data_IF_756097736981
#
_entry.id   IF_756097736981
#
_cell.length_a   1.000
_cell.length_b   1.000
_cell.length_c   1.000
_cell.angle_alpha   90.00
_cell.angle_beta   90.00
_cell.angle_gamma   90.00
#
_symmetry.space_group_name_H-M   'P 1'
#
loop_
_entity.id
_entity.type
_entity.pdbx_description
1 polymer ?
#
# COMPACT_ATOMS: atom_id res chain seq x y z
N UNK A 1 -27.79 57.61 -87.87
CA UNK A 1 -26.77 57.46 -86.55
C UNK A 1 -27.45 57.21 -85.49
N UNK A 2 -27.77 56.03 -84.98
CA UNK A 2 -28.61 54.97 -84.00
C UNK A 2 -27.46 54.97 -82.78
N UNK A 3 -27.62 55.73 -81.88
CA UNK A 3 -27.14 55.44 -80.40
C UNK A 3 -27.79 54.35 -80.01
N UNK A 4 -27.09 53.24 -79.26
CA UNK A 4 -27.03 51.96 -78.64
C UNK A 4 -27.10 52.62 -77.19
N UNK A 5 -28.14 52.87 -76.32
CA UNK A 5 -28.24 53.37 -75.70
C UNK A 5 -27.74 51.63 -74.58
N UNK A 6 -26.89 51.79 -74.10
CA UNK A 6 -26.46 50.52 -73.24
C UNK A 6 -26.83 50.17 -72.16
N UNK A 7 -27.40 49.20 -71.47
CA UNK A 7 -28.48 49.10 -70.09
C UNK A 7 -27.12 49.03 -69.44
N UNK A 8 -26.40 50.13 -68.51
CA UNK A 8 -25.83 50.21 -67.40
C UNK A 8 -26.24 50.20 -66.16
N UNK A 9 -27.33 50.13 -66.15
CA UNK A 9 -28.31 49.83 -64.42
C UNK A 9 -28.68 48.60 -63.95
N UNK A 10 -28.75 47.29 -65.32
CA UNK A 10 -28.85 46.05 -64.12
C UNK A 10 -27.74 45.93 -64.05
N UNK A 11 -26.57 46.16 -64.73
CA UNK A 11 -25.19 45.55 -64.29
C UNK A 11 -24.87 45.78 -63.02
N UNK A 12 -25.05 47.17 -62.46
CA UNK A 12 -24.74 47.88 -61.41
C UNK A 12 -25.31 46.96 -59.92
N UNK A 13 -26.95 46.82 -60.59
CA UNK A 13 -27.67 46.56 -59.55
C UNK A 13 -27.48 44.83 -59.46
N UNK A 14 -26.83 44.30 -60.32
CA UNK A 14 -26.43 42.59 -60.04
C UNK A 14 -25.22 43.12 -59.16
N UNK A 15 -24.36 43.64 -59.48
CA UNK A 15 -22.85 43.45 -59.01
C UNK A 15 -23.03 44.07 -57.01
N UNK A 16 -24.09 44.84 -56.67
CA UNK A 16 -24.57 45.81 -55.79
C UNK A 16 -25.47 43.88 -54.94
N UNK A 17 -25.82 43.37 -55.52
CA UNK A 17 -26.73 41.92 -55.04
C UNK A 17 -25.84 41.22 -54.96
N UNK A 18 -24.76 40.91 -55.88
CA UNK A 18 -23.67 39.93 -55.29
C UNK A 18 -22.60 40.69 -54.21
N UNK A 19 -22.20 41.43 -54.47
CA UNK A 19 -21.33 41.73 -53.08
C UNK A 19 -22.07 41.94 -51.50
N UNK A 20 -23.63 42.34 -52.01
CA UNK A 20 -24.02 42.26 -50.33
C UNK A 20 -25.13 40.72 -49.60
N UNK A 21 -24.48 39.71 -50.72
CA UNK A 21 -25.04 38.18 -50.78
C UNK A 21 -23.13 37.68 -50.03
N UNK A 22 -22.80 38.26 -51.00
CA UNK A 22 -21.12 37.87 -50.55
C UNK A 22 -20.70 37.92 -48.90
N UNK A 23 -20.70 38.89 -48.56
CA UNK A 23 -20.62 39.97 -47.11
C UNK A 23 -21.76 39.51 -45.91
N UNK A 24 -22.71 39.37 -46.86
CA UNK A 24 -23.61 38.39 -46.29
C UNK A 24 -22.96 36.92 -45.90
N UNK A 25 -23.10 36.74 -46.63
CA UNK A 25 -22.57 34.80 -46.22
C UNK A 25 -21.25 34.59 -45.57
N UNK A 26 -20.23 35.86 -45.69
CA UNK A 26 -19.03 35.58 -45.00
C UNK A 26 -19.21 36.11 -43.54
N UNK A 27 -20.29 37.02 -43.06
CA UNK A 27 -20.94 37.54 -42.05
C UNK A 27 -21.22 36.52 -41.30
N UNK A 28 -22.22 35.45 -41.83
CA UNK A 28 -22.69 34.63 -41.40
C UNK A 28 -21.81 33.30 -41.17
N UNK A 29 -20.78 33.14 -41.73
CA UNK A 29 -19.93 32.12 -41.51
C UNK A 29 -18.75 32.59 -40.17
N UNK A 30 -18.23 33.86 -40.08
CA UNK A 30 -17.52 34.37 -38.98
C UNK A 30 -18.93 33.75 -37.41
N UNK A 31 -19.86 34.44 -37.52
CA UNK A 31 -20.70 34.17 -36.85
C UNK A 31 -20.97 33.12 -36.12
N UNK A 32 -20.90 32.03 -37.32
CA UNK A 32 -21.04 30.33 -36.93
C UNK A 32 -19.72 29.90 -36.34
N UNK A 33 -18.96 30.25 -36.82
CA UNK A 33 -17.03 29.72 -36.52
C UNK A 33 -17.09 30.49 -34.86
N UNK A 34 -17.44 31.81 -34.68
CA UNK A 34 -16.95 31.99 -33.09
C UNK A 34 -17.63 31.78 -32.29
N UNK A 35 -19.22 31.34 -32.66
CA UNK A 35 -19.78 30.70 -31.61
C UNK A 35 -19.47 29.05 -31.19
N UNK A 36 -19.09 28.41 -32.53
CA UNK A 36 -18.70 27.01 -32.80
C UNK A 36 -17.20 27.43 -31.15
N UNK A 37 -16.26 27.84 -31.73
CA UNK A 37 -15.42 28.37 -30.73
C UNK A 37 -15.44 28.46 -29.28
N UNK A 38 -16.66 28.96 -29.07
CA UNK A 38 -17.19 29.83 -27.97
C UNK A 38 -17.55 28.27 -27.09
N UNK A 39 -18.27 27.17 -27.91
CA UNK A 39 -18.83 26.44 -27.09
C UNK A 39 -17.36 25.22 -27.09
N UNK A 40 -16.71 25.14 -28.02
CA UNK A 40 -15.66 24.42 -27.57
C UNK A 40 -14.68 24.82 -26.31
N UNK A 41 -14.19 26.03 -26.40
CA UNK A 41 -13.39 26.50 -25.72
C UNK A 41 -13.97 26.44 -24.16
N UNK A 42 -15.70 26.89 -23.80
CA UNK A 42 -16.71 26.37 -22.68
C UNK A 42 -16.43 24.95 -22.19
N UNK A 43 -16.59 23.71 -23.00
CA UNK A 43 -16.82 22.49 -22.84
C UNK A 43 -14.69 22.30 -22.47
N UNK A 44 -13.92 22.92 -23.20
CA UNK A 44 -12.56 22.23 -22.92
C UNK A 44 -12.56 23.04 -21.50
N UNK A 45 -12.68 24.27 -21.13
CA UNK A 45 -12.76 24.20 -19.79
C UNK A 45 -13.52 23.92 -18.89
N UNK A 46 -14.49 23.17 -18.92
CA UNK A 46 -15.30 22.76 -17.87
C UNK A 46 -14.17 21.15 -17.72
N UNK A 47 -14.60 20.40 -18.91
CA UNK A 47 -13.21 19.37 -18.64
C UNK A 47 -11.97 19.79 -17.94
N UNK A 48 -11.60 20.65 -17.99
CA UNK A 48 -10.03 20.95 -17.71
C UNK A 48 -10.34 20.57 -16.02
N UNK A 49 -11.32 21.54 -15.57
CA UNK A 49 -11.95 21.82 -14.35
C UNK A 49 -12.54 20.70 -13.23
N UNK A 50 -13.21 19.87 -13.64
CA UNK A 50 -14.11 18.51 -13.75
C UNK A 50 -12.20 17.99 -13.73
N UNK A 51 -11.53 17.23 -14.79
CA UNK A 51 -10.40 16.56 -14.36
C UNK A 51 -10.02 16.66 -12.98
N UNK A 52 -9.27 17.82 -13.30
CA UNK A 52 -8.29 18.57 -11.81
C UNK A 52 -9.23 18.19 -10.65
N UNK A 53 -10.21 17.89 -10.47
CA UNK A 53 -11.48 17.77 -8.58
C UNK A 53 -10.87 16.52 -8.94
N UNK A 54 -10.77 15.92 -10.02
CA UNK A 54 -10.87 14.11 -9.85
C UNK A 54 -9.43 13.55 -9.87
N UNK A 55 -8.67 14.50 -10.25
CA UNK A 55 -7.17 14.13 -9.61
C UNK A 55 -6.93 14.55 -8.30
N UNK A 56 -7.24 15.59 -7.72
CA UNK A 56 -7.39 16.04 -6.77
C UNK A 56 -8.26 14.89 -5.71
N UNK A 57 -9.19 14.46 -5.99
CA UNK A 57 -10.12 13.12 -5.12
C UNK A 57 -9.17 12.04 -5.34
N UNK A 58 -8.78 11.58 -6.25
CA UNK A 58 -7.72 10.61 -6.31
C UNK A 58 -6.40 10.29 -5.34
N UNK A 59 -5.84 11.78 -4.91
CA UNK A 59 -5.06 12.15 -3.99
C UNK A 59 -5.15 11.93 -3.01
N UNK A 60 -6.41 12.61 -2.87
CA UNK A 60 -6.82 12.28 -1.78
C UNK A 60 -6.65 10.73 -1.39
N UNK A 61 -7.57 9.57 -2.29
CA UNK A 61 -7.68 8.60 -2.26
C UNK A 61 -6.65 7.98 -1.59
N UNK A 62 -5.38 8.08 -2.31
CA UNK A 62 -4.61 7.33 -2.30
C UNK A 62 -3.80 7.93 -0.63
N UNK A 63 -4.29 9.49 -0.34
CA UNK A 63 -3.51 9.49 0.93
C UNK A 63 -4.02 8.76 2.41
N UNK A 64 -5.72 9.04 1.78
CA UNK A 64 -6.12 7.80 2.86
C UNK A 64 -6.10 6.75 3.31
N UNK A 65 -6.00 5.65 1.69
CA UNK A 65 -5.37 4.45 2.23
C UNK A 65 -4.00 4.33 2.86
N UNK A 66 -3.70 5.37 2.88
CA UNK A 66 -1.72 5.22 3.94
C UNK A 66 -1.95 5.75 5.02
N UNK A 67 -3.38 6.38 5.55
CA UNK A 67 -3.80 6.64 6.88
C UNK A 67 -4.49 5.79 7.81
N UNK A 68 -5.65 5.26 6.93
CA UNK A 68 -6.88 4.26 7.92
C UNK A 68 -7.18 3.23 6.57
N UNK A 69 -7.38 2.07 7.53
CA UNK A 69 -7.21 0.76 7.35
C UNK A 69 -8.94 1.07 7.04
N UNK A 70 -9.27 -0.24 5.49
CA UNK A 70 -10.41 0.54 4.83
C UNK A 70 -11.51 -1.18 5.13
N UNK A 71 -12.26 -0.44 5.34
CA UNK A 71 -13.23 -1.59 5.18
C UNK A 71 -14.38 -1.78 4.39
N UNK A 72 -13.50 -3.33 3.88
CA UNK A 72 -14.14 -3.85 2.95
C UNK A 72 -15.81 -4.52 2.73
N UNK A 73 -16.40 -4.25 2.03
CA UNK A 73 -17.70 -4.68 2.19
C UNK A 73 -17.91 -5.84 0.92
N UNK A 74 -17.84 -7.41 0.83
CA UNK A 74 -18.25 -8.02 -0.25
C UNK A 74 -19.83 -7.87 -0.81
N UNK A 75 -19.25 -7.44 -1.78
CA UNK A 75 -21.14 -6.98 -3.05
C UNK A 75 -21.05 -8.44 -3.76
N UNK A 76 -20.19 -9.16 -4.57
CA UNK A 76 -20.00 -10.70 -4.93
C UNK A 76 -19.12 -11.11 -4.72
N UNK A 77 -18.91 -12.60 -5.47
CA UNK A 77 -17.46 -13.37 -5.01
C UNK A 77 -16.36 -12.98 -5.92
N UNK A 78 -16.45 -11.64 -6.84
CA UNK A 78 -15.10 -11.29 -7.23
C UNK A 78 -15.26 -9.81 -6.80
N UNK A 79 -15.67 -9.44 -6.35
CA UNK A 79 -16.03 -7.62 -5.99
C UNK A 79 -15.71 -7.65 -4.46
N UNK A 80 -15.14 -6.70 -3.92
CA UNK A 80 -15.45 -6.41 -3.01
C UNK A 80 -15.13 -4.89 -2.96
N UNK A 81 -15.83 -4.09 -2.08
CA UNK A 81 -16.10 -2.50 -1.80
C UNK A 81 -15.55 -2.18 -0.93
N UNK A 82 -14.79 -0.60 -0.68
CA UNK A 82 -14.45 0.00 0.45
C UNK A 82 -15.24 1.88 0.10
N UNK A 83 -14.98 2.41 1.28
CA UNK A 83 -15.49 4.06 1.25
C UNK A 83 -14.28 4.60 2.02
N UNK A 84 -13.84 5.39 1.50
CA UNK A 84 -12.93 6.50 2.69
C UNK A 84 -13.49 6.63 4.42
N UNK A 85 -13.21 6.37 5.16
CA UNK A 85 -13.39 6.89 6.30
C UNK A 85 -13.85 8.45 6.66
N UNK A 86 -12.59 8.99 6.30
CA UNK A 86 -12.80 10.49 5.95
C UNK A 86 -13.96 11.20 4.79
N UNK A 87 -14.73 11.77 4.85
CA UNK A 87 -15.17 12.27 4.02
C UNK A 87 -14.34 13.49 3.36
N UNK A 88 -14.30 13.09 1.73
CA UNK A 88 -13.10 14.35 0.87
C UNK A 88 -13.69 15.35 1.18
N UNK A 89 -12.74 16.29 1.27
CA UNK A 89 -13.30 18.10 1.22
C UNK A 89 -13.52 18.46 0.18
N UNK A 90 -14.23 19.19 -0.26
CA UNK A 90 -14.89 19.77 -1.64
C UNK A 90 -13.71 20.45 -2.32
N UNK A 91 -13.36 20.13 -3.76
CA UNK A 91 -12.22 21.06 -4.24
C UNK A 91 -13.00 22.41 -4.71
N UNK A 92 -12.52 23.40 -5.08
CA UNK A 92 -12.59 24.47 -4.96
C UNK A 92 -11.53 25.10 -6.26
N UNK A 93 -12.11 25.65 -7.37
CA UNK A 93 -11.03 26.10 -8.52
C UNK A 93 -10.90 27.47 -8.35
N UNK A 94 -9.70 28.01 -9.23
CA UNK A 94 -9.40 29.58 -8.79
C UNK A 94 -10.88 30.48 -9.40
N UNK A 95 -11.49 30.01 -10.21
CA UNK A 95 -12.83 30.53 -10.43
C UNK A 95 -13.96 31.04 -9.25
N UNK A 96 -13.80 29.81 -8.43
CA UNK A 96 -14.90 29.67 -7.70
C UNK A 96 -15.56 28.92 -7.47
N UNK A 97 -15.70 28.05 -8.35
CA UNK A 97 -16.81 26.38 -8.54
C UNK A 97 -16.16 25.85 -7.60
N UNK A 98 -16.95 24.94 -7.09
CA UNK A 98 -17.33 23.74 -6.32
C UNK A 98 -17.58 22.54 -6.57
N UNK A 99 -16.80 21.71 -6.43
CA UNK A 99 -16.82 19.73 -6.93
C UNK A 99 -17.03 19.06 -5.73
N UNK A 100 -17.89 18.76 -5.73
CA UNK A 100 -17.92 17.00 -4.59
C UNK A 100 -17.24 16.18 -4.92
N UNK A 101 -17.04 15.21 -4.70
CA UNK A 101 -16.54 13.99 -4.87
C UNK A 101 -16.80 13.03 -3.79
N UNK A 102 -17.31 11.59 -4.85
CA UNK A 102 -17.81 10.44 -4.38
C UNK A 102 -16.50 9.58 -5.06
N UNK A 103 -15.94 9.25 -3.47
CA UNK A 103 -15.14 8.09 -3.76
C UNK A 103 -15.07 6.37 -3.28
N UNK A 104 -14.58 5.88 -4.19
CA UNK A 104 -15.02 3.78 -3.93
C UNK A 104 -13.31 3.65 -4.07
N UNK A 105 -13.04 2.64 -3.12
CA UNK A 105 -12.58 1.52 -3.74
C UNK A 105 -12.71 0.04 -3.70
N UNK A 106 -12.53 -0.51 -4.83
CA UNK A 106 -12.55 -1.58 -5.41
C UNK A 106 -11.74 -2.52 -5.91
N UNK A 107 -11.46 -4.15 -5.15
CA UNK A 107 -10.75 -5.18 -5.56
C UNK A 107 -11.36 -6.57 -5.70
N UNK A 108 -10.51 -7.40 -6.10
CA UNK A 108 -10.82 -8.85 -5.75
C UNK A 108 -10.91 -9.46 -4.52
N UNK A 109 -11.10 -10.05 -3.94
CA UNK A 109 -11.10 -10.72 -2.98
C UNK A 109 -10.03 -11.59 -2.69
N UNK A 110 -9.59 -12.40 -3.90
CA UNK A 110 -8.10 -13.09 -4.24
C UNK A 110 -6.85 -12.38 -4.93
N UNK A 111 -7.35 -11.39 -5.15
CA UNK A 111 -6.00 -10.33 -5.31
C UNK A 111 -6.40 -9.21 -4.59
N UNK A 112 -5.95 -9.00 -2.96
CA UNK A 112 -6.44 -7.76 -1.98
C UNK A 112 -5.21 -7.16 -2.12
N UNK A 113 -4.38 -7.06 -2.80
CA UNK A 113 -2.94 -5.98 -2.79
C UNK A 113 -3.06 -5.07 -4.20
N UNK A 114 -4.52 -5.64 -5.16
CA UNK A 114 -4.78 -4.50 -6.55
C UNK A 114 -5.85 -3.87 -5.97
N UNK A 115 -5.97 -2.64 -5.87
CA UNK A 115 -7.12 -1.95 -5.82
C UNK A 115 -7.56 -1.00 -6.94
N UNK A 116 -8.47 -0.86 -6.99
CA UNK A 116 -8.98 0.46 -8.05
C UNK A 116 -10.21 1.07 -7.66
N UNK A 117 -9.37 2.26 -7.51
CA UNK A 117 -10.01 4.00 -6.73
C UNK A 117 -11.01 4.45 -7.98
N UNK A 118 -12.17 4.61 -7.65
CA UNK A 118 -13.19 5.38 -8.17
C UNK A 118 -13.33 6.93 -7.63
N UNK A 119 -13.53 7.72 -8.86
CA UNK A 119 -13.71 9.00 -8.31
C UNK A 119 -14.47 9.64 -9.19
N UNK A 120 -15.83 9.68 -8.06
CA UNK A 120 -16.59 10.48 -9.26
C UNK A 120 -17.12 11.91 -8.69
N UNK A 121 -17.05 12.85 -9.96
CA UNK A 121 -16.81 14.73 -9.24
C UNK A 121 -18.26 15.43 -9.85
N UNK A 122 -18.61 15.89 -9.21
CA UNK A 122 -20.25 16.72 -9.62
C UNK A 122 -19.68 18.49 -9.28
N UNK A 123 -20.15 19.37 -10.03
CA UNK A 123 -19.63 20.83 -9.82
C UNK A 123 -21.08 21.08 -9.08
N UNK A 124 -20.79 21.31 -8.10
CA UNK A 124 -22.32 21.92 -6.56
C UNK A 124 -23.10 22.86 -7.03
N UNK A 125 -22.73 24.00 -8.32
CA UNK A 125 -23.26 24.97 -9.24
C UNK A 125 -23.79 24.38 -10.52
N UNK A 126 -23.56 23.41 -11.42
CA UNK A 126 -24.28 23.02 -12.18
C UNK A 126 -24.11 21.18 -12.38
N UNK A 127 -24.79 20.71 -11.78
CA UNK A 127 -25.22 19.18 -11.65
C UNK A 127 -24.35 18.24 -12.52
N UNK A 128 -25.10 18.77 -13.55
CA UNK A 128 -24.60 18.54 -15.48
C UNK A 128 -23.64 18.45 -15.56
N UNK A 129 -22.13 18.88 -14.91
CA UNK A 129 -20.82 18.90 -15.03
C UNK A 129 -20.54 17.75 -14.01
N UNK A 130 -20.24 16.55 -14.05
CA UNK A 130 -19.55 15.48 -13.86
C UNK A 130 -18.59 14.98 -14.89
N UNK A 131 -17.42 14.69 -13.79
CA UNK A 131 -16.39 13.51 -14.51
C UNK A 131 -15.64 12.57 -13.52
N UNK A 132 -15.33 11.09 -13.98
CA UNK A 132 -15.18 10.31 -13.58
C UNK A 132 -13.77 9.63 -14.14
N UNK A 133 -13.03 9.78 -12.56
CA UNK A 133 -11.61 9.17 -12.90
C UNK A 133 -11.11 7.45 -12.63
N UNK A 134 -10.80 6.80 -12.93
CA UNK A 134 -10.46 5.63 -12.35
C UNK A 134 -9.00 5.29 -12.24
N UNK A 135 -8.72 4.57 -11.57
CA UNK A 135 -6.77 4.46 -11.38
C UNK A 135 -6.62 3.13 -10.30
N UNK A 136 -5.72 2.08 -11.05
CA UNK A 136 -5.90 0.75 -10.36
C UNK A 136 -3.97 1.26 -9.43
N UNK A 137 -4.09 0.72 -8.57
CA UNK A 137 -3.35 1.07 -7.64
C UNK A 137 -2.80 -0.14 -6.83
N UNK A 138 -1.74 -0.45 -6.04
CA UNK A 138 -1.11 -1.71 -5.65
C UNK A 138 -0.39 -0.51 -3.85
N UNK A 139 -1.02 -1.38 -3.03
CA UNK A 139 -0.56 -0.62 -1.87
C UNK A 139 0.50 -1.23 -1.28
N UNK A 140 1.55 -0.74 -0.61
CA UNK A 140 3.45 -1.78 -0.14
C UNK A 140 3.61 -1.52 1.25
N UNK A 141 3.41 -1.90 1.76
CA UNK A 141 3.39 -2.09 3.41
C UNK A 141 5.28 -1.99 3.72
N UNK A 142 5.98 -1.80 4.76
CA UNK A 142 7.33 -1.60 4.59
C UNK A 142 7.72 -3.06 4.70
N UNK A 143 7.18 -4.36 4.79
CA UNK A 143 7.32 -5.55 4.54
C UNK A 143 6.92 -6.10 3.36
N UNK A 144 8.07 -6.84 2.40
CA UNK A 144 7.78 -7.63 1.02
C UNK A 144 6.38 -8.58 0.95
N UNK A 145 5.96 -8.85 0.14
CA UNK A 145 4.57 -10.22 0.10
C UNK A 145 5.20 -11.45 0.42
N UNK A 146 6.58 -12.02 0.25
CA UNK A 146 6.99 -12.98 1.02
C UNK A 146 7.00 -12.90 2.57
N UNK A 147 7.32 -11.95 3.16
CA UNK A 147 7.55 -11.42 4.48
C UNK A 147 5.82 -11.34 5.26
N UNK A 148 4.87 -10.86 4.91
CA UNK A 148 3.66 -10.53 5.34
C UNK A 148 3.27 -12.18 5.50
N UNK A 149 3.47 -12.80 4.68
CA UNK A 149 2.88 -14.47 4.77
C UNK A 149 4.20 -15.40 5.19
N UNK A 150 5.06 -15.22 6.30
CA UNK A 150 6.18 -15.30 6.63
C UNK A 150 5.81 -16.41 7.35
N UNK A 151 6.67 -17.68 7.54
CA UNK A 151 6.42 -18.08 8.74
C UNK A 151 7.07 -18.03 10.20
N UNK A 152 7.23 -18.68 11.01
CA UNK A 152 7.03 -18.44 12.57
C UNK A 152 8.91 -17.98 12.93
N UNK A 153 9.70 -18.83 11.73
CA UNK A 153 11.26 -18.52 11.74
C UNK A 153 11.60 -18.36 10.76
N UNK A 154 12.72 -17.71 10.32
CA UNK A 154 13.49 -17.01 9.32
C UNK A 154 15.05 -17.09 9.76
N UNK A 155 15.73 -17.75 9.22
CA UNK A 155 17.04 -17.88 8.96
C UNK A 155 17.97 -17.62 7.83
N UNK A 156 19.42 -16.40 7.95
CA UNK A 156 19.78 -16.32 6.70
C UNK A 156 21.18 -17.92 6.89
N UNK A 157 21.11 -17.94 8.07
CA UNK A 157 22.52 -18.76 8.52
C UNK A 157 21.66 -20.31 8.71
N UNK A 158 22.82 -21.02 9.99
CA UNK A 158 21.82 -22.06 10.40
C UNK A 158 21.26 -22.30 11.71
N UNK A 159 20.64 -23.11 12.31
CA UNK A 159 20.19 -23.60 13.62
C UNK A 159 20.95 -24.77 14.08
N UNK A 160 22.06 -24.64 15.10
CA UNK A 160 22.48 -25.73 14.87
C UNK A 160 22.62 -26.38 16.32
N UNK A 161 21.85 -25.69 17.61
CA UNK A 161 21.42 -26.70 18.64
C UNK A 161 19.75 -26.33 19.31
N UNK A 162 18.81 -26.61 18.96
CA UNK A 162 18.20 -26.29 19.98
C UNK A 162 18.32 -26.99 21.42
N UNK A 163 18.21 -26.15 22.64
CA UNK A 163 18.34 -26.84 23.57
C UNK A 163 16.61 -26.53 24.58
N UNK A 164 15.86 -27.28 24.18
CA UNK A 164 14.96 -27.33 25.18
C UNK A 164 13.46 -27.42 24.13
N UNK A 165 12.55 -27.78 24.60
CA UNK A 165 11.02 -27.57 23.85
C UNK A 165 11.18 -26.20 23.19
N UNK A 166 10.68 -26.34 22.08
CA UNK A 166 10.50 -24.59 21.42
C UNK A 166 9.62 -25.08 20.48
N UNK A 167 8.65 -24.34 20.45
CA UNK A 167 7.28 -24.47 19.21
C UNK A 167 6.94 -23.98 18.22
N UNK A 168 6.92 -24.39 17.05
CA UNK A 168 7.04 -23.78 16.00
C UNK A 168 5.77 -23.95 15.38
N UNK A 169 4.73 -23.06 15.65
CA UNK A 169 3.55 -22.94 15.13
C UNK A 169 3.27 -22.80 13.59
N UNK A 170 3.22 -23.37 12.77
CA UNK A 170 3.11 -22.75 11.30
C UNK A 170 1.12 -22.01 10.84
N UNK A 171 1.41 -21.49 10.00
CA UNK A 171 0.02 -21.46 9.31
C UNK A 171 -0.74 -22.99 9.78
N UNK A 172 -2.25 -23.57 10.00
CA UNK A 172 -2.66 -24.66 10.06
C UNK A 172 -1.70 -25.66 10.85
N UNK A 173 -1.00 -25.21 11.87
CA UNK A 173 -0.22 -25.93 12.79
C UNK A 173 -1.47 -27.06 13.08
N UNK A 174 -0.93 -28.39 13.93
CA UNK A 174 -1.68 -29.43 14.08
C UNK A 174 -2.36 -30.05 12.57
N UNK A 175 -2.89 -29.71 12.06
CA UNK A 175 -3.86 -29.83 10.32
C UNK A 175 -2.83 -30.52 9.30
N UNK A 176 -3.49 -31.36 9.28
CA UNK A 176 -2.98 -32.18 7.93
C UNK A 176 -1.96 -31.00 6.59
N UNK A 177 -2.65 -30.02 6.45
CA UNK A 177 -2.15 -28.88 5.53
C UNK A 177 -1.42 -28.16 6.43
N UNK A 178 -0.42 -28.50 7.61
CA UNK A 178 0.40 -27.45 8.14
C UNK A 178 1.35 -26.56 7.08
N UNK A 179 1.33 -24.85 7.36
CA UNK A 179 2.50 -24.71 6.51
C UNK A 179 3.95 -24.75 6.90
N UNK A 180 4.87 -24.19 6.23
CA UNK A 180 6.15 -24.44 6.67
C UNK A 180 6.16 -23.21 8.08
N UNK A 181 6.79 -24.15 9.09
CA UNK A 181 7.45 -23.49 10.20
C UNK A 181 8.75 -22.80 10.47
N UNK A 182 9.51 -23.15 9.42
CA UNK A 182 10.98 -22.44 9.35
C UNK A 182 10.91 -21.83 7.72
N UNK A 183 11.81 -20.94 7.47
CA UNK A 183 12.62 -20.77 5.99
C UNK A 183 14.20 -20.09 6.15
N UNK A 184 14.72 -21.35 6.01
CA UNK A 184 16.68 -20.85 5.81
C UNK A 184 16.85 -20.20 4.42
N UNK A 185 17.88 -19.22 4.44
CA UNK A 185 18.65 -18.59 3.08
C UNK A 185 19.87 -19.40 3.15
N UNK A 186 20.33 -20.23 3.84
CA UNK A 186 20.73 -21.23 3.94
C UNK A 186 20.56 -22.33 3.21
N UNK A 187 21.10 -23.56 4.01
CA UNK A 187 21.15 -25.04 3.36
C UNK A 187 19.98 -25.41 4.03
N UNK A 188 18.84 -26.53 3.98
CA UNK A 188 17.88 -26.75 4.54
C UNK A 188 18.77 -27.94 5.46
N UNK A 189 20.08 -28.63 5.35
CA UNK A 189 20.54 -29.02 6.41
C UNK A 189 20.74 -28.41 7.51
N UNK A 190 21.10 -27.01 6.92
CA UNK A 190 21.91 -26.28 8.54
C UNK A 190 20.53 -25.83 9.56
N UNK A 191 19.03 -26.57 9.17
CA UNK A 191 18.09 -26.17 10.17
C UNK A 191 17.96 -27.84 10.65
N UNK A 192 18.72 -28.03 11.49
CA UNK A 192 18.75 -28.92 12.72
C UNK A 192 16.90 -28.93 13.82
N UNK A 193 16.33 -29.64 13.87
CA UNK A 193 14.98 -29.32 14.45
C UNK A 193 15.20 -30.44 15.57
N UNK A 194 16.08 -30.87 15.82
CA UNK A 194 16.09 -32.11 17.66
C UNK A 194 15.70 -31.14 18.55
N UNK A 195 14.38 -31.72 19.18
CA UNK A 195 13.88 -31.00 20.06
C UNK A 195 13.05 -29.32 20.32
N UNK A 196 12.53 -29.80 18.69
CA UNK A 196 11.70 -28.42 18.56
C UNK A 196 10.51 -29.33 17.87
N UNK A 197 9.18 -28.72 18.09
CA UNK A 197 8.13 -29.15 17.79
C UNK A 197 7.55 -28.14 16.99
N UNK A 198 7.65 -28.75 15.48
CA UNK A 198 6.86 -28.11 13.82
C UNK A 198 5.56 -28.43 14.25
N UNK A 199 4.66 -28.68 15.00
CA UNK A 199 3.10 -28.72 14.62
C UNK A 199 2.85 -29.30 12.99
N UNK A 200 3.73 -30.46 12.46
CA UNK A 200 3.21 -30.80 10.94
C UNK A 200 3.69 -29.57 10.16
N UNK A 201 4.30 -28.59 10.87
CA UNK A 201 4.95 -27.78 9.82
C UNK A 201 6.27 -28.36 9.07
N UNK A 202 6.59 -27.62 7.77
CA UNK A 202 7.68 -27.97 7.05
C UNK A 202 8.95 -27.80 7.37
N UNK A 203 9.94 -27.47 6.83
CA UNK A 203 11.31 -26.48 6.37
C UNK A 203 11.23 -26.38 4.94
N UNK A 204 11.43 -24.99 4.53
CA UNK A 204 11.49 -24.59 3.08
C UNK A 204 12.98 -23.68 3.35
N UNK A 205 13.71 -24.05 2.06
CA UNK A 205 14.62 -22.74 1.28
C UNK A 205 14.03 -21.22 1.24
N UNK A 206 14.40 -19.99 1.35
CA UNK A 206 14.07 -18.70 1.03
C UNK A 206 15.53 -18.58 0.21
N UNK A 207 14.92 -18.34 -1.19
CA UNK A 207 15.53 -17.51 -2.24
C UNK A 207 15.88 -16.61 -2.33
N UNK A 208 16.78 -15.93 -1.62
CA UNK A 208 17.47 -14.56 -1.04
C UNK A 208 18.35 -14.18 -2.08
N UNK A 209 19.03 -14.94 -3.05
CA UNK A 209 19.79 -14.51 -4.02
C UNK A 209 21.10 -13.93 -3.72
N UNK A 210 21.07 -13.59 -2.12
CA UNK A 210 21.85 -12.67 -1.38
C UNK A 210 22.15 -13.28 0.31
N UNK A 211 23.14 -12.93 0.75
CA UNK A 211 23.02 -13.47 2.22
C UNK A 211 22.38 -12.61 3.03
N UNK A 212 22.10 -11.40 2.85
CA UNK A 212 21.11 -10.81 3.93
C UNK A 212 19.72 -11.00 3.49
N UNK A 213 18.90 -10.98 4.66
CA UNK A 213 17.54 -11.09 4.35
C UNK A 213 16.59 -10.14 4.54
N UNK A 214 17.56 -8.85 4.76
CA UNK A 214 16.97 -7.69 4.56
C UNK A 214 16.30 -7.34 3.22
N UNK A 215 16.88 -7.41 2.27
CA UNK A 215 16.19 -6.41 0.95
C UNK A 215 14.99 -8.04 0.33
N UNK A 216 15.03 -9.08 0.76
CA UNK A 216 13.90 -10.40 0.76
C UNK A 216 13.02 -9.95 1.48
N UNK A 217 12.84 -9.50 2.93
CA UNK A 217 11.83 -9.79 3.60
C UNK A 217 11.31 -8.12 4.04
N UNK A 218 12.32 -7.08 3.69
CA UNK A 218 11.51 -5.36 3.67
C UNK A 218 11.81 -4.86 2.89
N UNK A 219 10.69 -4.45 2.25
CA UNK A 219 10.76 -3.39 0.95
C UNK A 219 11.17 -1.67 0.73
N UNK A 220 11.58 -1.35 2.07
CA UNK A 220 12.53 -0.12 2.55
C UNK A 220 13.71 -0.14 2.52
N UNK A 221 14.72 0.47 2.62
CA UNK A 221 16.30 0.35 3.14
C UNK A 221 16.30 0.54 5.00
N UNK A 222 17.29 0.03 5.29
CA UNK A 222 17.48 0.35 6.59
C UNK A 222 17.80 1.46 7.09
N UNK A 223 17.78 2.10 6.23
CA UNK A 223 18.13 3.85 6.72
C UNK A 223 16.61 4.36 6.34
N UNK A 224 16.01 4.41 5.82
CA UNK A 224 14.75 4.58 5.73
C UNK A 224 13.55 4.12 6.45
N UNK A 225 13.62 2.97 7.22
CA UNK A 225 13.30 1.90 8.18
C UNK A 225 13.25 2.90 9.62
N UNK A 226 14.86 2.90 9.62
CA UNK A 226 15.25 3.79 10.89
C UNK A 226 14.67 5.32 11.34
N UNK A 227 14.03 5.81 10.02
CA UNK A 227 13.35 6.99 9.95
C UNK A 227 12.28 6.88 10.22
N UNK A 228 11.43 5.94 9.86
CA UNK A 228 10.19 5.67 10.37
C UNK A 228 9.66 5.71 11.29
N UNK A 229 10.67 4.83 12.18
CA UNK A 229 10.65 4.39 13.50
C UNK A 229 11.09 5.35 14.53
N UNK A 230 11.97 6.43 13.98
CA UNK A 230 11.84 7.64 14.62
C UNK A 230 10.81 8.39 14.38
N UNK A 231 10.05 9.19 13.11
CA UNK A 231 9.29 9.79 13.47
C UNK A 231 8.34 9.00 14.06
N UNK A 232 7.67 7.69 14.22
CA UNK A 232 6.81 7.14 15.22
C UNK A 232 7.23 7.61 16.76
N UNK A 233 8.89 7.10 16.92
CA UNK A 233 9.03 7.18 18.38
C UNK A 233 8.59 8.70 18.77
N UNK A 234 8.73 9.78 18.24
CA UNK A 234 8.97 11.46 18.24
C UNK A 234 7.13 12.00 18.32
N UNK A 235 6.29 11.68 17.77
CA UNK A 235 5.00 11.94 17.20
C UNK A 235 4.21 11.34 17.99
N UNK A 236 3.97 9.54 18.44
CA UNK A 236 3.46 8.89 18.72
C UNK A 236 3.32 8.08 19.61
N UNK A 237 2.46 8.19 20.40
CA UNK A 237 2.26 7.21 21.90
C UNK A 237 2.77 6.07 21.40
N UNK A 238 3.42 5.37 22.41
CA UNK A 238 3.60 3.99 22.34
C UNK A 238 2.80 3.27 22.16
N UNK A 239 1.75 3.12 22.01
CA UNK A 239 1.09 2.49 21.76
C UNK A 239 0.60 1.83 20.31
N UNK A 240 0.67 3.07 19.78
CA UNK A 240 0.11 3.61 18.53
C UNK A 240 1.41 3.30 17.39
N UNK A 241 2.71 3.00 17.67
CA UNK A 241 3.90 2.33 17.21
C UNK A 241 4.20 1.66 16.40
N UNK A 242 4.17 1.51 15.00
CA UNK A 242 3.94 0.53 14.37
C UNK A 242 5.37 -0.16 14.26
N UNK A 243 6.17 0.27 14.38
CA UNK A 243 7.77 0.47 13.92
C UNK A 243 8.57 0.93 14.81
N UNK A 244 9.25 -0.27 15.08
CA UNK A 244 10.30 -0.13 16.39
C UNK A 244 11.76 -0.48 15.57
N UNK A 245 12.81 1.05 16.33
CA UNK A 245 14.07 0.37 15.50
C UNK A 245 14.73 0.31 17.34
N UNK A 246 15.16 -0.61 17.62
CA UNK A 246 15.86 -1.03 19.18
C UNK A 246 16.86 0.16 19.35
N UNK A 247 17.40 0.32 20.53
CA UNK A 247 18.74 0.90 20.38
C UNK A 247 19.02 0.78 22.08
N UNK A 248 20.21 1.28 22.98
CA UNK A 248 20.60 0.23 24.19
C UNK A 248 19.87 0.84 25.23
N UNK A 249 19.26 1.86 25.01
CA UNK A 249 18.15 2.49 26.73
C UNK A 249 16.78 1.72 26.01
N UNK A 250 16.50 1.28 25.25
CA UNK A 250 14.95 0.25 25.24
C UNK A 250 15.22 -1.25 25.68
N UNK A 251 16.25 -1.54 26.02
CA UNK A 251 17.10 -2.57 27.01
C UNK A 251 17.12 -2.59 28.39
N UNK A 252 16.66 -3.65 28.98
CA UNK A 252 16.74 -3.50 30.28
C UNK A 252 17.74 -4.47 30.74
N UNK A 253 19.15 -4.31 31.72
CA UNK A 253 20.16 -5.10 31.32
C UNK A 253 20.33 -5.77 30.07
N UNK A 254 20.78 -5.39 29.40
CA UNK A 254 20.88 -5.94 28.39
C UNK A 254 19.44 -7.03 27.52
N UNK A 255 18.15 -6.77 28.15
CA UNK A 255 17.27 -7.58 27.56
C UNK A 255 15.78 -6.81 27.45
N UNK A 256 15.77 -6.59 26.16
CA UNK A 256 14.53 -6.34 25.72
C UNK A 256 13.25 -7.08 26.70
N UNK A 257 12.25 -5.96 26.81
CA UNK A 257 11.51 -6.09 27.99
C UNK A 257 9.96 -5.92 27.98
N UNK A 258 9.58 -4.86 26.60
CA UNK A 258 8.31 -4.53 26.61
C UNK A 258 7.54 -5.65 25.43
N UNK A 259 6.46 -6.07 25.79
CA UNK A 259 5.51 -6.94 24.84
C UNK A 259 4.71 -5.40 23.93
N UNK A 260 4.68 -6.20 22.74
CA UNK A 260 4.72 -5.21 21.60
C UNK A 260 3.45 -5.73 20.72
N UNK A 261 2.61 -4.64 20.24
CA UNK A 261 1.64 -5.22 18.71
C UNK A 261 0.32 -5.90 19.86
N UNK A 262 -0.61 -5.67 18.41
CA UNK A 262 -1.86 -6.94 18.81
C UNK A 262 -1.76 -7.37 17.67
N UNK A 263 -3.04 -8.77 17.66
CA UNK A 263 -3.06 -9.20 16.64
C UNK A 263 -3.69 -8.39 15.40
N UNK A 264 -4.65 -7.22 15.35
CA UNK A 264 -5.20 -5.97 14.15
C UNK A 264 -4.01 -5.41 14.52
N UNK A 265 -2.83 -5.60 15.09
CA UNK A 265 -2.30 -4.27 15.35
C UNK A 265 -0.63 -4.71 15.21
N UNK A 266 -0.42 -5.45 14.48
CA UNK A 266 1.23 -6.04 14.23
C UNK A 266 2.10 -5.22 13.94
N UNK A 267 3.60 -5.28 15.20
CA UNK A 267 4.42 -4.37 14.98
C UNK A 267 5.81 -4.95 13.84
N UNK A 268 6.45 -4.16 13.44
CA UNK A 268 7.74 -4.63 13.00
C UNK A 268 8.90 -3.99 13.96
N UNK A 269 9.22 -4.96 14.29
CA UNK A 269 10.45 -4.44 15.94
C UNK A 269 12.21 -5.27 14.85
N UNK A 270 12.83 -3.69 14.79
CA UNK A 270 14.49 -4.21 14.46
C UNK A 270 15.19 -4.15 15.48
N UNK A 271 16.09 -5.35 15.58
CA UNK A 271 17.56 -4.78 16.41
C UNK A 271 18.68 -4.77 15.52
N UNK A 272 18.98 -3.45 15.20
CA UNK A 272 20.33 -3.23 14.34
C UNK A 272 21.34 -4.23 14.54
N UNK A 273 21.92 -4.09 13.75
CA UNK A 273 23.67 -5.22 13.37
C UNK A 273 24.47 -4.69 15.33
N UNK A 274 24.59 -3.02 15.24
CA UNK A 274 25.30 -2.58 16.35
C UNK A 274 24.46 -3.17 17.24
N UNK A 275 23.56 -3.62 18.11
CA UNK A 275 22.65 -3.92 18.83
C UNK A 275 23.25 -5.75 19.35
N UNK A 276 23.83 -6.41 18.27
CA UNK A 276 23.46 -7.78 17.93
C UNK A 276 22.54 -8.75 18.47
N UNK A 277 22.60 -9.51 18.59
CA UNK A 277 21.38 -10.70 19.26
C UNK A 277 21.11 -10.15 20.82
N UNK A 278 19.81 -9.54 20.71
CA UNK A 278 19.22 -9.33 22.01
C UNK A 278 18.97 -10.66 22.95
N UNK A 279 18.44 -10.55 24.07
CA UNK A 279 18.12 -10.91 25.61
C UNK A 279 16.33 -10.57 25.18
N UNK A 280 15.37 -11.59 25.64
CA UNK A 280 14.39 -11.25 26.02
C UNK A 280 13.97 -11.42 27.16
N UNK A 281 13.37 -10.55 28.09
CA UNK A 281 13.04 -10.71 29.68
C UNK A 281 11.25 -12.02 29.69
N UNK A 282 11.81 -12.83 30.29
CA UNK A 282 10.41 -13.76 30.19
C UNK A 282 9.00 -12.85 30.43
N UNK A 283 8.33 -13.69 29.86
CA UNK A 283 6.52 -13.52 29.29
C UNK A 283 6.70 -12.22 28.20
N UNK A 284 7.90 -11.97 27.49
CA UNK A 284 7.39 -10.58 26.39
C UNK A 284 6.74 -11.43 25.24
N UNK A 285 5.95 -10.62 25.16
CA UNK A 285 4.97 -10.90 23.51
C UNK A 285 4.68 -10.40 22.61
N UNK A 286 5.39 -10.46 21.25
CA UNK A 286 5.26 -9.84 20.29
C UNK A 286 3.97 -9.97 18.73
N UNK A 287 3.68 -9.33 18.68
CA UNK A 287 2.83 -9.71 17.37
C UNK A 287 3.15 -8.56 16.09
N UNK A 288 3.69 -9.66 15.58
CA UNK A 288 4.51 -8.79 14.50
C UNK A 288 5.52 -9.76 13.79
N UNK A 289 6.25 -8.56 13.27
CA UNK A 289 7.72 -9.19 12.94
C UNK A 289 8.74 -8.64 13.37
N UNK A 290 9.77 -9.51 13.98
CA UNK A 290 10.90 -9.09 14.62
C UNK A 290 12.36 -9.32 14.05
N UNK A 291 13.09 -8.65 13.23
CA UNK A 291 14.33 -8.63 12.83
C UNK A 291 15.62 -8.36 13.77
N UNK A 292 16.20 -9.22 13.38
CA UNK A 292 17.59 -9.54 14.58
C UNK A 292 18.25 -9.40 13.17
N UNK A 293 19.39 -8.28 13.13
CA UNK A 293 19.99 -7.76 12.10
C UNK A 293 21.85 -8.28 12.69
N UNK A 294 21.87 -9.37 13.16
CA UNK A 294 23.08 -9.92 13.40
C UNK A 294 22.82 -11.22 13.51
N UNK A 295 24.54 -12.29 13.58
CA UNK A 295 24.62 -13.53 14.40
C UNK A 295 23.76 -13.62 15.88
N UNK A 296 23.13 -14.33 15.99
CA UNK A 296 22.26 -14.91 17.58
C UNK A 296 23.44 -15.90 18.78
N UNK A 297 24.24 -16.46 17.68
CA UNK A 297 25.47 -17.82 18.28
C UNK A 297 25.10 -18.44 19.61
N UNK A 298 25.58 -18.32 20.23
CA UNK A 298 24.99 -18.35 21.52
C UNK A 298 23.57 -18.03 21.99
N UNK A 299 22.40 -17.65 21.44
CA UNK A 299 21.57 -17.10 21.86
C UNK A 299 21.26 -16.58 23.66
N UNK A 300 21.13 -15.42 23.46
CA UNK A 300 20.90 -15.34 24.99
C UNK A 300 19.54 -15.79 25.43
N UNK A 301 19.19 -16.03 26.57
CA UNK A 301 18.06 -17.02 27.33
C UNK A 301 16.97 -16.06 26.87
N UNK A 302 15.88 -16.55 26.04
CA UNK A 302 14.58 -16.53 25.26
C UNK A 302 13.70 -17.49 26.17
N UNK A 303 13.67 -17.07 27.62
CA UNK A 303 12.57 -18.13 28.25
C UNK A 303 11.63 -17.01 27.74
N UNK A 304 10.27 -18.17 27.65
CA UNK A 304 9.07 -17.54 27.57
C UNK A 304 8.73 -16.84 26.63
N UNK A 305 9.43 -16.34 25.53
CA UNK A 305 9.47 -15.30 24.51
C UNK A 305 8.03 -15.77 23.81
N UNK A 306 7.14 -15.37 23.61
CA UNK A 306 6.22 -15.47 22.67
C UNK A 306 6.12 -14.31 21.43
N UNK A 307 6.45 -15.17 20.23
CA UNK A 307 5.69 -13.99 19.15
C UNK A 307 4.92 -14.78 18.10
N UNK A 308 4.01 -14.21 17.54
CA UNK A 308 2.48 -14.17 17.09
C UNK A 308 3.34 -13.21 15.58
N UNK A 309 3.33 -14.11 14.71
CA UNK A 309 4.28 -13.45 13.41
C UNK A 309 5.13 -14.22 13.24
N UNK A 310 6.48 -13.51 12.45
CA UNK A 310 7.59 -14.28 11.97
C UNK A 310 8.83 -13.40 12.89
N UNK A 311 9.95 -14.20 13.29
CA UNK A 311 10.76 -13.87 13.90
C UNK A 311 12.27 -14.10 12.71
N UNK A 312 13.15 -13.31 12.21
CA UNK A 312 13.97 -13.62 10.92
C UNK A 312 15.45 -12.93 12.14
N UNK A 313 15.97 -13.94 11.71
CA UNK A 313 17.60 -13.80 11.75
C UNK A 313 18.39 -13.58 10.89
N UNK A 314 19.21 -12.60 10.87
CA UNK A 314 20.25 -12.14 9.94
C UNK A 314 21.32 -12.49 10.23
N UNK A 315 21.52 -13.99 10.20
CA UNK A 315 22.80 -14.90 10.42
C UNK A 315 22.44 -15.83 11.25
N UNK A 316 23.06 -16.96 12.00
CA UNK A 316 23.25 -18.05 12.98
C UNK A 316 22.77 -18.15 13.73
N UNK A 317 21.66 -18.72 13.83
CA UNK A 317 20.92 -19.26 15.62
C UNK A 317 21.44 -20.64 16.39
N UNK A 318 22.12 -20.25 17.02
CA UNK A 318 22.77 -21.67 17.96
C UNK A 318 22.08 -22.31 18.61
N UNK A 319 21.16 -21.52 19.30
CA UNK A 319 20.15 -21.72 20.50
C UNK A 319 18.56 -21.64 20.01
N UNK A 320 17.39 -22.14 20.16
CA UNK A 320 16.02 -21.69 20.77
C UNK A 320 16.04 -22.52 21.77
N UNK A 321 15.65 -22.40 22.91
CA UNK A 321 15.29 -22.63 24.25
C UNK A 321 14.61 -21.59 24.96
N UNK A 322 13.84 -22.64 26.17
CA UNK A 322 13.12 -22.13 27.19
C UNK A 322 11.93 -21.88 26.73
N UNK A 323 10.72 -22.48 26.80
CA UNK A 323 9.67 -22.30 26.47
C UNK A 323 9.28 -21.42 25.06
N UNK A 324 10.31 -21.01 24.43
CA UNK A 324 10.22 -20.05 23.13
C UNK A 324 8.85 -20.79 22.60
N UNK A 325 7.89 -19.94 22.31
CA UNK A 325 6.86 -19.82 21.55
C UNK A 325 6.66 -18.96 19.95
N UNK A 326 7.07 -19.62 18.59
CA UNK A 326 7.28 -18.67 17.46
C UNK A 326 5.73 -18.82 16.55
N UNK A 327 5.04 -18.83 16.74
CA UNK A 327 3.49 -18.92 15.81
C UNK A 327 3.09 -17.65 14.86
N UNK A 328 2.76 -18.56 14.06
CA UNK A 328 2.19 -18.18 12.76
C UNK A 328 0.92 -16.82 13.23
N UNK A 329 0.58 -15.82 12.83
CA UNK A 329 -0.44 -14.80 13.19
C UNK A 329 -1.50 -15.10 13.04
N UNK A 330 -2.25 -16.21 12.49
CA UNK A 330 -3.00 -16.51 12.60
C UNK A 330 -3.85 -17.60 14.31
N UNK A 331 -2.35 -17.96 14.86
CA UNK A 331 -2.75 -18.65 16.04
C UNK A 331 -3.54 -17.41 17.01
N UNK A 332 -2.84 -16.38 16.60
CA UNK A 332 -3.60 -15.14 18.24
C UNK A 332 -4.62 -14.56 17.47
N UNK A 333 -5.51 -15.19 16.70
CA UNK A 333 -6.75 -14.71 16.20
C UNK A 333 -7.39 -15.54 15.49
N UNK A 334 -7.09 -16.88 15.25
CA UNK A 334 -7.75 -17.44 14.03
C UNK A 334 -8.07 -17.48 12.72
N UNK A 335 -8.11 -16.06 12.49
CA UNK A 335 -9.13 -15.46 11.31
C UNK A 335 -7.60 -14.63 10.25
N UNK A 336 -6.28 -14.28 10.96
CA UNK A 336 -5.42 -13.37 9.64
C UNK A 336 -4.83 -14.74 9.29
N UNK A 337 -4.72 -14.50 7.93
CA UNK A 337 -3.71 -15.23 7.34
C UNK A 337 -2.24 -14.50 6.97
N UNK A 338 -2.14 -13.33 7.32
CA UNK A 338 -1.17 -12.50 7.13
C UNK A 338 -1.00 -11.28 7.93
N UNK A 339 -0.04 -10.65 8.14
CA UNK A 339 0.57 -9.86 8.78
C UNK A 339 0.07 -8.29 8.04
N UNK A 340 -1.13 -7.50 9.26
CA UNK A 340 -2.01 -6.52 8.39
C UNK A 340 -1.00 -5.06 8.59
N UNK A 341 0.30 -4.88 8.25
CA UNK A 341 1.10 -3.67 8.83
C UNK A 341 0.18 -2.76 8.03
N UNK A 342 0.55 -1.29 8.53
CA UNK A 342 0.10 0.00 7.64
C UNK A 342 0.91 0.29 6.26
N UNK A 343 -0.20 0.82 5.80
CA UNK A 343 0.66 1.19 4.11
C UNK A 343 1.48 2.50 3.80
N UNK A 344 2.46 1.81 3.56
CA UNK A 344 3.96 2.80 3.76
C UNK A 344 3.32 3.80 2.30
N UNK A 345 3.67 2.80 0.97
CA UNK A 345 3.76 3.33 -0.02
C UNK A 345 2.01 3.34 -1.14
N UNK A 346 1.87 3.30 -2.00
CA UNK A 346 0.96 3.18 -3.21
C UNK A 346 1.46 3.11 -4.27
N UNK A 347 1.99 2.67 -5.21
CA UNK A 347 1.84 2.91 -6.28
C UNK A 347 0.99 2.85 -7.49
N UNK A 348 0.77 3.68 -8.36
CA UNK A 348 0.06 3.32 -9.04
C UNK A 348 0.59 2.52 -10.66
N UNK A 349 -0.91 1.81 -11.56
CA UNK A 349 -0.44 1.38 -11.95
C UNK A 349 -0.37 1.48 -13.51
N UNK A 350 0.79 2.05 -14.74
CA UNK A 350 0.76 2.67 -15.62
C UNK A 350 0.30 2.35 -16.49
N UNK A 351 -0.88 2.66 -17.38
CA UNK A 351 -1.53 2.83 -18.47
C UNK A 351 -2.92 2.42 -17.66
N UNK A 352 -3.31 2.18 -16.47
CA UNK A 352 -5.05 1.71 -15.82
C UNK A 352 -5.35 2.79 -15.77
N UNK A 353 -5.18 4.13 -15.79
CA UNK A 353 -5.79 5.13 -16.00
C UNK A 353 -7.13 5.24 -16.98
N UNK A 354 -7.85 5.80 -16.54
CA UNK A 354 -9.49 6.11 -17.31
C UNK A 354 -10.23 7.32 -17.22
N UNK A 355 -10.39 7.84 -17.82
CA UNK A 355 -11.22 9.05 -17.41
C UNK A 355 -12.71 8.79 -18.83
N UNK A 356 -13.83 9.30 -18.14
CA UNK A 356 -15.27 9.16 -19.04
C UNK A 356 -15.89 10.43 -18.67
#
# INVERSE_FOLDING_TARGET
MRIRRTQTGLATLTTVLMLIAGVSALSLTIARTTHTEQRLAHKQADFTRVRFAAEAGLEFAITELRRNPLSWLTVSPDREVAVPLATPPPVRTASGDRFGLNIRYERHPLRPKYLRIHVDTQATLAPDITGIVQQAVRPYTVLTETAEQAPPLILAGCLSQPHGPADLYPRNADRHNAGTAAWTASSLACLHTTGLDLHRGTLAALATGQPDLWPALLAVSRARFRQLADDHRNRLAEARRRYWWARPGDLRHGRWHRSLGTPDQPVVLVFPAGLGCPAFQTGVRIHGFVFIDADCGAAPAWDSLRIYGSLAVNGDLKRLSGFTRLAHIEQASGHLSELRLPIYEVARIPGSWRDF
#
